data_IF_570794555594
#
_entry.id   IF_570794555594
#
_cell.length_a   1.000
_cell.length_b   1.000
_cell.length_c   1.000
_cell.angle_alpha   90.00
_cell.angle_beta   90.00
_cell.angle_gamma   90.00
#
_symmetry.space_group_name_H-M   'P 1'
#
loop_
_entity.id
_entity.type
_entity.pdbx_description
1 polymer ?
#
# COMPACT_ATOMS: atom_id res chain seq x y z
N UNK A 1 -6.69 -23.72 -27.17
CA UNK A 1 -6.27 -22.80 -25.82
C UNK A 1 -6.17 -23.64 -25.16
N UNK A 2 -6.62 -24.90 -24.81
CA UNK A 2 -6.18 -26.29 -23.74
C UNK A 2 -4.38 -26.51 -23.67
N UNK A 3 -3.88 -26.53 -24.76
CA UNK A 3 -2.34 -26.83 -24.94
C UNK A 3 -1.33 -25.83 -24.31
N UNK A 4 -1.78 -24.76 -24.58
CA UNK A 4 -1.09 -23.72 -24.25
C UNK A 4 -0.85 -23.30 -22.78
N UNK A 5 -1.82 -23.69 -21.91
CA UNK A 5 -1.94 -23.64 -20.53
C UNK A 5 -1.33 -24.70 -19.92
N UNK A 6 -1.52 -25.51 -20.19
CA UNK A 6 -0.68 -27.09 -19.87
C UNK A 6 0.82 -27.00 -19.99
N UNK A 7 1.27 -26.02 -21.39
CA UNK A 7 2.85 -26.08 -21.46
C UNK A 7 3.06 -24.97 -20.79
N UNK A 8 2.47 -24.28 -20.18
CA UNK A 8 2.78 -23.26 -19.13
C UNK A 8 2.89 -23.50 -17.96
N UNK A 9 2.45 -23.80 -17.37
CA UNK A 9 2.25 -24.51 -15.93
C UNK A 9 3.32 -25.47 -15.87
N UNK A 10 4.07 -25.89 -16.98
CA UNK A 10 5.55 -26.44 -16.79
C UNK A 10 6.82 -25.72 -16.39
N UNK A 11 6.37 -24.52 -16.74
CA UNK A 11 7.33 -23.01 -16.61
C UNK A 11 8.01 -23.17 -15.18
N UNK A 12 9.32 -22.99 -15.35
CA UNK A 12 10.05 -22.84 -14.06
C UNK A 12 10.22 -21.42 -13.97
N UNK A 13 9.73 -20.14 -13.25
CA UNK A 13 9.99 -19.10 -12.98
C UNK A 13 10.92 -18.59 -11.93
N UNK A 14 11.79 -18.08 -11.83
CA UNK A 14 12.76 -17.93 -10.90
C UNK A 14 12.72 -15.81 -10.64
N UNK A 15 12.25 -15.47 -10.02
CA UNK A 15 12.38 -14.35 -9.32
C UNK A 15 13.39 -13.67 -9.02
N UNK A 16 14.14 -12.98 -9.20
CA UNK A 16 15.50 -11.97 -8.55
C UNK A 16 14.74 -10.82 -7.82
N UNK A 17 15.29 -11.24 -6.04
CA UNK A 17 14.69 -9.96 -5.28
C UNK A 17 13.10 -10.80 -3.98
N UNK A 18 13.38 -10.85 -2.96
CA UNK A 18 11.97 -11.16 -2.10
C UNK A 18 11.82 -9.53 -1.18
N UNK A 19 11.35 -8.79 -1.92
CA UNK A 19 11.12 -7.52 -1.38
C UNK A 19 9.46 -7.78 -1.88
N UNK A 20 8.66 -6.56 -1.59
CA UNK A 20 7.11 -7.07 -1.51
C UNK A 20 6.34 -7.26 -3.02
N UNK A 21 7.19 -6.83 -3.93
CA UNK A 21 6.97 -6.87 -5.30
C UNK A 21 7.42 -8.34 -5.83
N UNK A 22 8.44 -8.44 -5.69
CA UNK A 22 9.05 -10.12 -5.45
C UNK A 22 7.82 -11.26 -4.91
N UNK A 23 7.78 -11.09 -3.75
CA UNK A 23 7.33 -12.12 -2.96
C UNK A 23 5.17 -11.75 -3.35
N UNK A 24 5.35 -10.86 -3.74
CA UNK A 24 3.18 -10.99 -4.55
C UNK A 24 3.25 -11.73 -6.11
N UNK A 25 4.06 -11.05 -6.71
CA UNK A 25 4.38 -11.85 -7.94
C UNK A 25 4.86 -13.14 -7.78
N UNK A 26 5.33 -13.70 -7.14
CA UNK A 26 5.59 -15.10 -6.64
C UNK A 26 4.48 -15.75 -6.44
N UNK A 27 3.70 -15.48 -5.03
CA UNK A 27 2.53 -15.76 -4.94
C UNK A 27 1.24 -16.13 -5.62
N UNK A 28 1.16 -14.96 -6.63
CA UNK A 28 0.13 -14.88 -7.67
C UNK A 28 0.54 -16.15 -8.48
N UNK A 29 1.78 -16.03 -9.00
CA UNK A 29 2.59 -17.09 -10.18
C UNK A 29 2.43 -18.74 -9.49
N UNK A 30 2.45 -19.16 -8.49
CA UNK A 30 2.02 -19.88 -7.41
C UNK A 30 0.84 -20.32 -7.39
N UNK A 31 -0.16 -19.52 -7.37
CA UNK A 31 -1.38 -19.58 -7.45
C UNK A 31 -1.78 -20.20 -8.95
N UNK A 32 -1.27 -19.64 -9.84
CA UNK A 32 -1.70 -19.91 -11.15
C UNK A 32 -1.20 -21.52 -11.38
N UNK A 33 -0.28 -22.30 -10.51
CA UNK A 33 0.47 -23.87 -10.98
C UNK A 33 1.70 -23.55 -11.84
N UNK A 34 2.67 -22.35 -11.64
CA UNK A 34 3.89 -22.53 -11.82
C UNK A 34 4.74 -23.03 -10.57
N UNK A 35 5.62 -23.45 -11.44
CA UNK A 35 7.27 -23.34 -10.05
C UNK A 35 7.30 -22.17 -10.27
N UNK A 36 7.80 -22.05 -8.97
CA UNK A 36 8.82 -20.38 -8.52
C UNK A 36 9.34 -20.69 -7.38
N UNK A 37 10.63 -19.69 -8.12
CA UNK A 37 11.92 -19.72 -7.35
C UNK A 37 12.24 -18.49 -7.28
N UNK A 38 12.23 -17.99 -5.28
CA UNK A 38 12.76 -16.71 -5.35
C UNK A 38 14.25 -16.39 -4.81
N UNK A 39 15.36 -15.65 -5.90
CA UNK A 39 16.59 -15.81 -5.43
C UNK A 39 17.18 -14.04 -4.17
N UNK A 40 17.43 -13.99 -3.69
CA UNK A 40 17.45 -13.13 -2.84
C UNK A 40 19.02 -12.97 -2.24
N UNK A 41 19.67 -12.29 -2.33
CA UNK A 41 21.33 -11.90 -1.41
C UNK A 41 20.54 -11.65 0.01
N UNK A 42 19.87 -12.17 0.83
CA UNK A 42 19.14 -12.06 2.09
C UNK A 42 19.54 -10.22 2.59
N UNK A 43 19.96 -9.57 2.31
CA UNK A 43 20.56 -8.35 2.56
C UNK A 43 19.51 -7.92 3.28
N UNK A 44 19.07 -7.61 4.64
CA UNK A 44 17.64 -7.68 5.05
C UNK A 44 17.30 -5.62 5.06
N UNK A 45 19.02 -4.75 4.32
CA UNK A 45 18.69 -3.63 4.22
C UNK A 45 17.75 -3.54 2.40
N UNK A 46 16.54 -3.46 2.49
CA UNK A 46 15.82 -3.20 1.16
C UNK A 46 14.60 -2.20 1.15
N UNK A 47 14.42 -2.23 0.70
CA UNK A 47 13.10 -0.75 0.32
C UNK A 47 11.93 -1.00 1.14
N UNK A 48 11.25 -2.50 0.91
CA UNK A 48 10.46 -2.94 1.65
C UNK A 48 10.15 -2.95 3.04
N UNK A 49 11.67 -3.46 3.29
CA UNK A 49 11.91 -3.24 5.08
C UNK A 49 12.12 -2.24 5.33
N UNK A 50 12.19 -1.44 4.58
CA UNK A 50 12.84 0.49 4.87
C UNK A 50 11.08 1.21 5.02
N UNK A 51 10.08 0.21 4.23
CA UNK A 51 8.90 1.02 4.46
C UNK A 51 8.17 1.07 4.70
N UNK A 52 7.15 2.03 5.59
CA UNK A 52 5.82 2.05 6.91
C UNK A 52 4.69 1.74 6.72
N UNK A 53 5.00 1.14 5.23
CA UNK A 53 3.68 0.26 5.16
C UNK A 53 2.15 1.42 5.31
N UNK A 54 2.32 2.43 4.96
CA UNK A 54 1.39 3.26 4.79
C UNK A 54 0.55 2.89 3.54
N UNK A 55 -0.92 2.85 3.08
CA UNK A 55 -1.76 2.84 1.99
C UNK A 55 -2.02 4.29 1.92
N UNK A 56 -1.08 5.21 0.80
CA UNK A 56 -1.50 6.64 1.10
C UNK A 56 -2.39 6.69 -0.37
N UNK A 57 -3.17 5.89 -1.00
CA UNK A 57 -3.38 6.34 -1.89
C UNK A 57 -4.23 7.36 -2.15
N UNK A 58 -5.30 7.31 -1.20
CA UNK A 58 -6.51 8.50 -1.42
C UNK A 58 -6.22 9.66 -0.48
N UNK A 59 -4.75 9.63 -0.40
CA UNK A 59 -4.38 11.03 -0.03
C UNK A 59 -3.60 11.85 -0.96
N UNK A 60 -3.22 11.69 -2.83
CA UNK A 60 -2.82 11.86 -3.53
C UNK A 60 -3.92 13.09 -4.06
N UNK A 61 -3.76 14.29 -4.40
CA UNK A 61 -4.36 15.14 -4.98
C UNK A 61 -4.51 15.07 -6.38
N UNK A 62 -3.52 14.69 -7.12
CA UNK A 62 -3.47 14.47 -8.45
C UNK A 62 -4.28 13.16 -8.95
N UNK A 63 -5.88 13.48 -9.25
CA UNK A 63 -6.58 12.20 -9.24
C UNK A 63 -6.43 11.80 -10.82
N UNK A 64 -5.79 11.66 -11.51
CA UNK A 64 -5.89 11.25 -13.02
C UNK A 64 -4.35 10.97 -13.86
N UNK A 65 -4.58 10.41 -14.67
CA UNK A 65 -3.71 9.65 -15.60
C UNK A 65 -2.81 8.56 -14.95
N UNK A 66 -2.01 7.27 -16.16
CA UNK A 66 -1.97 6.04 -15.49
C UNK A 66 -1.58 5.77 -13.74
N UNK A 67 -0.64 6.85 -13.81
CA UNK A 67 -0.28 6.57 -12.04
C UNK A 67 -1.42 6.60 -10.89
N UNK A 68 -1.98 7.19 -11.02
CA UNK A 68 -3.56 7.58 -10.30
C UNK A 68 -4.33 5.90 -10.43
N UNK A 69 -4.34 5.63 -11.46
CA UNK A 69 -6.11 4.57 -11.98
C UNK A 69 -4.46 3.60 -11.61
N UNK A 70 -3.30 3.37 -11.32
CA UNK A 70 -2.44 2.10 -10.72
C UNK A 70 -2.87 2.27 -9.60
N UNK A 71 -3.01 3.02 -8.66
CA UNK A 71 -2.83 3.42 -7.38
C UNK A 71 -4.30 3.22 -6.85
N UNK A 72 -5.36 3.55 -7.54
CA UNK A 72 -6.85 3.10 -7.20
C UNK A 72 -6.90 1.35 -7.05
N UNK A 73 -6.57 0.93 -8.42
CA UNK A 73 -6.31 -0.15 -8.42
C UNK A 73 -5.82 -1.28 -7.49
N UNK A 74 -4.77 -0.57 -6.22
CA UNK A 74 -3.61 -1.00 -5.66
C UNK A 74 -4.46 -1.22 -4.26
N UNK A 75 -4.72 -0.02 -4.36
CA UNK A 75 -6.10 -0.04 -3.14
C UNK A 75 -6.75 -0.71 -2.87
N UNK A 76 -7.68 -1.00 -3.85
CA UNK A 76 -8.83 -1.82 -4.05
C UNK A 76 -8.18 -3.22 -3.79
N UNK A 77 -7.30 -3.86 -4.63
CA UNK A 77 -7.01 -4.98 -4.53
C UNK A 77 -6.57 -5.37 -2.81
N UNK A 78 -6.14 -4.60 -1.81
CA UNK A 78 -5.12 -4.62 -0.52
C UNK A 78 -6.35 -5.43 0.26
N UNK A 79 -7.68 -5.15 0.25
CA UNK A 79 -8.19 -6.17 1.09
C UNK A 79 -8.66 -7.51 0.78
N UNK A 80 -8.54 -7.97 -0.44
CA UNK A 80 -8.69 -9.00 -0.87
C UNK A 80 -7.71 -9.78 -1.04
N UNK A 81 -6.28 -9.00 -1.07
CA UNK A 81 -4.74 -9.62 -0.32
C UNK A 81 -4.90 -10.09 1.03
N UNK A 82 -5.49 -9.18 1.89
CA UNK A 82 -5.47 -9.63 3.37
C UNK A 82 -6.41 -10.70 3.73
N UNK A 83 -7.96 -10.42 2.79
CA UNK A 83 -7.99 -11.60 3.11
C UNK A 83 -7.70 -13.21 2.73
N UNK A 84 -7.06 -13.22 1.69
CA UNK A 84 -6.02 -14.25 1.14
C UNK A 84 -4.99 -14.75 1.60
N UNK A 85 -4.16 -13.74 2.49
CA UNK A 85 -3.36 -13.83 3.49
C UNK A 85 -3.59 -14.77 4.74
N UNK A 86 -4.50 -13.97 5.76
CA UNK A 86 -5.03 -14.52 6.43
C UNK A 86 -5.63 -16.17 6.32
N UNK A 87 -5.97 -16.57 5.07
CA UNK A 87 -6.12 -17.87 4.90
C UNK A 87 -4.99 -18.79 5.47
N UNK A 88 -3.29 -18.09 5.70
CA UNK A 88 -1.99 -18.91 5.93
C UNK A 88 -2.09 -18.45 7.26
N UNK A 89 -3.02 -18.18 8.08
CA UNK A 89 -3.10 -17.72 9.42
C UNK A 89 -1.92 -16.61 9.93
N UNK A 90 -1.87 -15.62 9.07
CA UNK A 90 -1.10 -13.99 8.75
C UNK A 90 -2.12 -13.48 9.77
N UNK A 91 -1.86 -12.90 11.08
CA UNK A 91 -2.86 -11.90 11.55
C UNK A 91 -1.87 -10.38 11.00
N UNK A 92 -3.28 -10.12 10.00
CA UNK A 92 -2.64 -9.04 9.03
C UNK A 92 -4.27 -8.42 8.97
N UNK A 93 -4.15 -6.89 9.09
CA UNK A 93 -4.63 -6.19 9.21
C UNK A 93 -4.83 -5.03 8.76
N UNK A 94 -5.50 -4.15 8.15
CA UNK A 94 -6.37 -2.70 7.82
C UNK A 94 -6.10 -1.72 8.97
N UNK A 95 -5.37 -0.83 9.44
CA UNK A 95 -5.63 -0.11 10.68
C UNK A 95 -5.82 1.25 9.78
N UNK A 96 -7.26 1.84 10.75
CA UNK A 96 -7.91 2.81 9.85
C UNK A 96 -8.41 3.74 11.48
N UNK A 97 -8.54 5.09 11.35
CA UNK A 97 -7.88 5.68 9.60
C UNK A 97 -6.80 6.34 9.57
N UNK A 98 -5.98 6.59 7.96
CA UNK A 98 -4.89 6.91 8.23
C UNK A 98 -5.34 9.00 8.38
N UNK A 99 -4.78 9.04 9.33
CA UNK A 99 -4.27 10.40 9.69
C UNK A 99 -3.30 11.45 9.18
N UNK A 100 -3.65 12.72 8.25
CA UNK A 100 -2.46 13.40 7.62
C UNK A 100 -3.21 15.10 8.89
N UNK A 101 -1.81 15.48 9.73
CA UNK A 101 -1.75 16.77 10.39
C UNK A 101 -1.14 17.71 9.86
N UNK A 102 -1.29 18.88 9.71
CA UNK A 102 -0.90 20.08 9.05
C UNK A 102 -1.09 21.22 9.92
N UNK A 103 -0.27 22.20 10.47
CA UNK A 103 -0.26 23.22 11.06
C UNK A 103 -0.34 24.51 10.33
N UNK A 104 -0.06 23.86 8.90
CA UNK A 104 0.13 25.08 7.70
C UNK A 104 -1.57 25.77 7.09
N UNK A 105 -1.71 26.99 7.51
CA UNK A 105 -3.33 27.04 7.01
C UNK A 105 -3.20 26.90 5.54
N UNK A 106 -2.52 27.13 4.70
CA UNK A 106 -2.29 27.54 3.14
C UNK A 106 -2.55 26.08 2.67
N UNK A 107 -1.82 25.23 3.35
CA UNK A 107 -2.05 23.83 2.83
C UNK A 107 -3.29 23.11 3.28
N UNK A 108 -3.63 23.51 4.86
CA UNK A 108 -5.03 22.84 4.78
C UNK A 108 -6.18 23.42 3.96
N UNK A 109 -6.28 24.60 3.72
CA UNK A 109 -7.09 25.22 2.88
C UNK A 109 -6.95 24.38 1.47
N UNK A 110 -6.07 24.59 0.97
CA UNK A 110 -5.86 23.34 -0.24
C UNK A 110 -6.31 21.62 -0.47
N UNK A 111 -6.11 21.26 0.81
CA UNK A 111 -6.29 19.75 1.36
C UNK A 111 -8.21 19.73 1.10
N UNK A 112 -8.60 21.22 1.92
CA UNK A 112 -9.95 21.22 2.01
C UNK A 112 -11.02 21.25 1.16
N UNK A 113 -10.76 22.68 0.06
CA UNK A 113 -11.03 22.40 -1.08
C UNK A 113 -10.98 21.34 -2.14
N UNK A 114 -9.34 20.38 -2.07
CA UNK A 114 -9.49 19.43 -2.79
C UNK A 114 -10.54 18.32 -2.28
N UNK A 115 -11.06 17.61 -0.97
CA UNK A 115 -12.33 17.25 -0.32
C UNK A 115 -13.19 17.31 -1.12
N UNK A 116 -13.86 19.09 -1.08
CA UNK A 116 -15.13 19.24 -1.47
C UNK A 116 -15.09 19.04 -2.88
N UNK A 117 -14.24 19.63 -3.84
CA UNK A 117 -14.37 19.47 -5.09
C UNK A 117 -14.18 18.26 -5.70
N UNK A 118 -13.93 16.89 -4.74
CA UNK A 118 -13.73 15.68 -5.41
C UNK A 118 -15.03 14.92 -4.93
N UNK A 119 -16.07 15.70 -3.55
CA UNK A 119 -16.55 14.65 -3.24
C UNK A 119 -16.35 13.42 -2.69
N UNK A 120 -15.12 13.37 -1.86
CA UNK A 120 -14.86 11.80 -1.97
C UNK A 120 -15.06 11.65 0.04
N UNK A 121 -15.88 10.45 -0.09
CA UNK A 121 -16.45 10.10 0.92
C UNK A 121 -15.73 9.24 1.65
N UNK A 122 -14.12 8.81 1.01
CA UNK A 122 -13.18 8.12 1.99
C UNK A 122 -12.25 9.31 2.79
N UNK A 123 -12.36 10.47 2.28
CA UNK A 123 -12.17 11.72 3.16
C UNK A 123 -12.47 12.69 3.96
N UNK A 124 -12.74 12.83 5.36
CA UNK A 124 -12.79 14.00 6.00
C UNK A 124 -11.92 14.60 7.07
N UNK A 125 -12.21 16.29 6.48
CA UNK A 125 -11.43 16.39 7.68
C UNK A 125 -12.20 16.35 9.22
N UNK A 126 -11.09 16.70 10.03
CA UNK A 126 -11.15 15.94 11.25
C UNK A 126 -10.89 17.59 12.32
N UNK A 127 -11.68 17.83 13.14
CA UNK A 127 -11.27 19.09 13.77
C UNK A 127 -10.68 18.77 15.01
N UNK A 128 -9.84 19.38 15.60
CA UNK A 128 -8.38 18.99 16.57
C UNK A 128 -9.20 18.46 18.02
N UNK A 129 -10.42 18.69 18.88
CA UNK A 129 -11.34 18.58 19.64
C UNK A 129 -11.63 17.21 18.85
N UNK A 130 -11.82 16.30 18.23
CA UNK A 130 -12.10 15.19 17.99
C UNK A 130 -11.00 13.79 17.71
N UNK A 131 -9.74 14.23 17.56
CA UNK A 131 -8.86 13.46 17.90
C UNK A 131 -8.69 12.86 18.80
N UNK A 132 -9.10 11.72 19.74
CA UNK A 132 -8.16 11.15 21.22
C UNK A 132 -7.74 10.05 20.37
N UNK A 133 -6.35 11.01 20.38
CA UNK A 133 -4.83 10.60 19.89
C UNK A 133 -4.31 9.57 21.42
N UNK A 134 -4.54 8.64 21.79
CA UNK A 134 -3.59 8.02 22.71
C UNK A 134 -2.24 8.63 22.29
N UNK A 135 -1.34 9.02 23.00
CA UNK A 135 0.09 9.56 22.94
C UNK A 135 1.31 8.60 23.03
N UNK A 136 1.14 7.18 22.86
CA UNK A 136 2.14 6.60 23.17
C UNK A 136 3.21 6.38 22.41
N UNK A 137 3.76 6.67 21.12
CA UNK A 137 4.44 6.46 20.47
C UNK A 137 4.68 7.56 19.06
N UNK A 138 4.27 8.84 19.11
CA UNK A 138 4.82 9.59 18.18
C UNK A 138 5.39 10.78 18.89
N UNK A 139 6.69 10.57 18.62
CA UNK A 139 8.11 11.35 18.82
C UNK A 139 7.96 12.52 17.69
N UNK A 140 7.30 13.23 16.96
CA UNK A 140 7.58 14.17 15.99
C UNK A 140 9.34 14.54 16.16
N UNK A 141 10.11 13.97 15.11
CA UNK A 141 11.38 14.66 14.59
C UNK A 141 10.82 16.00 14.01
N UNK A 142 10.70 17.32 14.76
CA UNK A 142 11.04 18.37 14.26
C UNK A 142 12.24 18.42 13.70
N UNK A 143 12.51 18.46 12.24
CA UNK A 143 14.12 18.53 11.62
C UNK A 143 13.58 20.19 11.45
N UNK A 144 14.45 20.91 12.11
CA UNK A 144 14.58 22.36 12.17
C UNK A 144 15.42 22.55 10.95
N UNK A 145 15.11 22.65 9.90
CA UNK A 145 16.13 23.21 8.95
C UNK A 145 16.19 24.46 8.58
N UNK A 146 17.20 25.40 9.67
CA UNK A 146 17.64 26.62 8.76
C UNK A 146 18.19 26.75 7.70
#
# INVERSE_FOLDING_TARGET
>A
MKSLKENFQKAHIVIIGSGIIGKFNALELSELGFQVTIIDPAQHQNSSNAALGLLMGNMYQKRRGRSWDLRKQSIELWPQWITFLQKFNYELNIEKPLIQLTTNEEKFKKLEKFIYENNDQSLRILERDSISVSYTHLRAHETDHD
#
